data_IF_219852549329
#
_entry.id   IF_219852549329
#
_cell.length_a   1.000
_cell.length_b   1.000
_cell.length_c   1.000
_cell.angle_alpha   90.00
_cell.angle_beta   90.00
_cell.angle_gamma   90.00
#
_symmetry.space_group_name_H-M   'P 1'
#
loop_
_entity.id
_entity.type
_entity.pdbx_description
1 polymer ?
#
# COMPACT_ATOMS: atom_id res chain seq x y z
N UNK A 1 -4.51 -5.29 34.09
CA UNK A 1 -6.09 -4.92 33.26
C UNK A 1 -5.80 -4.99 31.80
N UNK A 2 -5.45 -3.16 31.92
CA UNK A 2 -5.97 -3.09 29.76
C UNK A 2 -4.52 -3.53 29.16
N UNK A 3 -3.15 -4.46 29.91
CA UNK A 3 -2.37 -5.13 28.94
C UNK A 3 -2.56 -6.56 28.87
N UNK A 4 -3.81 -7.08 29.21
CA UNK A 4 -3.97 -8.96 29.82
C UNK A 4 -3.74 -8.94 28.78
N UNK A 5 -4.27 -8.76 27.10
CA UNK A 5 -3.86 -9.57 26.23
C UNK A 5 -2.92 -8.92 25.32
N UNK A 6 -2.21 -9.85 24.85
CA UNK A 6 -1.84 -9.69 23.40
C UNK A 6 -2.23 -10.29 22.36
N UNK A 7 -2.28 -10.11 21.17
CA UNK A 7 -3.08 -11.36 19.93
C UNK A 7 -2.17 -12.00 19.55
N UNK A 8 -2.63 -13.55 19.07
CA UNK A 8 -2.23 -14.40 18.76
C UNK A 8 -1.27 -14.04 17.62
N UNK A 9 -1.86 -13.27 16.73
CA UNK A 9 -0.66 -13.10 15.49
C UNK A 9 -0.87 -11.27 14.72
N UNK A 10 0.43 -11.04 14.54
CA UNK A 10 0.36 -9.70 14.28
C UNK A 10 0.28 -9.50 12.76
N UNK A 11 -0.99 -8.43 12.22
CA UNK A 11 -0.94 -7.57 10.85
C UNK A 11 0.09 -6.96 10.64
N UNK A 12 1.46 -7.61 9.69
CA UNK A 12 2.09 -6.54 8.76
C UNK A 12 1.93 -6.17 7.55
N UNK A 13 1.98 -4.78 7.19
CA UNK A 13 1.90 -4.75 6.08
C UNK A 13 3.46 -4.27 5.13
N UNK A 14 3.97 -5.21 4.55
CA UNK A 14 5.46 -5.35 4.44
C UNK A 14 5.67 -4.53 2.80
N UNK A 15 6.44 -3.11 3.46
CA UNK A 15 6.70 -2.08 1.83
C UNK A 15 7.66 -2.88 0.70
N UNK A 16 6.78 -2.82 -0.04
CA UNK A 16 7.49 -3.54 -1.21
C UNK A 16 8.38 -2.74 -2.01
N UNK A 17 7.50 -1.69 -2.48
CA UNK A 17 8.11 0.13 -3.22
C UNK A 17 6.71 0.41 -3.92
N UNK A 18 7.35 1.49 -4.72
CA UNK A 18 6.22 2.68 -5.11
C UNK A 18 6.28 2.26 -6.55
N UNK A 19 5.16 2.68 -7.00
CA UNK A 19 5.19 3.08 -8.50
C UNK A 19 4.74 4.40 -8.85
N UNK A 20 5.69 4.36 -10.00
CA UNK A 20 5.60 5.70 -10.95
C UNK A 20 4.74 6.06 -11.78
N UNK A 21 3.92 7.31 -11.66
CA UNK A 21 2.82 7.41 -12.99
C UNK A 21 3.35 6.76 -14.09
N UNK A 22 3.33 6.37 -15.13
CA UNK A 22 3.74 6.16 -16.53
C UNK A 22 3.79 7.67 -17.47
N UNK A 23 5.33 7.39 -18.24
CA UNK A 23 5.85 9.32 -18.43
C UNK A 23 5.99 8.87 -19.91
N UNK A 24 5.69 10.30 -20.77
CA UNK A 24 5.89 10.22 -22.09
C UNK A 24 7.59 10.44 -22.14
N UNK A 25 8.14 9.98 -22.80
CA UNK A 25 9.65 10.80 -23.98
C UNK A 25 10.26 11.97 -23.09
N UNK A 26 9.09 12.74 -22.60
CA UNK A 26 9.86 14.76 -22.55
C UNK A 26 9.45 14.12 -21.06
N UNK A 27 8.73 13.45 -20.08
CA UNK A 27 8.34 13.13 -18.76
C UNK A 27 7.31 13.50 -18.33
N UNK A 28 6.69 13.93 -19.24
CA UNK A 28 5.34 14.58 -18.47
C UNK A 28 4.31 13.09 -18.14
N UNK A 29 3.45 12.94 -17.40
CA UNK A 29 3.02 11.82 -17.00
C UNK A 29 1.55 11.38 -18.07
N UNK A 30 1.75 9.87 -18.60
CA UNK A 30 0.86 9.65 -19.74
C UNK A 30 -0.27 9.36 -19.39
N UNK A 31 -0.50 8.73 -18.26
CA UNK A 31 -1.75 8.47 -17.24
C UNK A 31 -1.43 8.87 -15.70
N UNK A 32 -2.98 9.37 -14.97
CA UNK A 32 -3.01 9.36 -14.12
C UNK A 32 -3.60 7.82 -13.45
N UNK A 33 -3.40 8.22 -11.64
CA UNK A 33 -3.99 6.83 -10.88
C UNK A 33 -5.16 6.32 -11.78
N UNK A 34 -5.68 5.14 -11.56
CA UNK A 34 -6.96 5.09 -12.18
C UNK A 34 -7.96 5.43 -11.12
N UNK A 35 -9.20 6.17 -11.55
CA UNK A 35 -10.35 7.19 -10.42
C UNK A 35 -10.96 5.66 -9.21
N UNK A 36 -11.06 4.49 -9.76
CA UNK A 36 -11.37 3.47 -8.70
C UNK A 36 -10.86 3.02 -7.70
N UNK A 37 -9.09 3.23 -8.03
CA UNK A 37 -8.06 3.53 -6.84
C UNK A 37 -8.49 4.80 -5.48
N UNK A 38 -8.72 5.47 -5.61
CA UNK A 38 -9.23 6.66 -5.36
C UNK A 38 -9.93 6.34 -4.07
N UNK A 39 -9.20 6.15 -2.31
CA UNK A 39 -9.72 5.53 -1.10
C UNK A 39 -9.61 4.53 -1.12
N UNK A 40 -8.88 3.87 -1.89
CA UNK A 40 -8.91 2.24 -1.17
C UNK A 40 -7.31 2.05 -0.87
N UNK A 41 -6.51 3.03 -0.54
CA UNK A 41 -5.98 2.50 0.86
C UNK A 41 -6.03 1.50 1.75
N UNK A 42 -4.88 0.75 1.95
CA UNK A 42 -4.80 -0.51 2.80
C UNK A 42 -5.81 -1.66 2.32
N UNK A 43 -6.56 -1.53 1.63
CA UNK A 43 -7.59 -2.34 0.79
C UNK A 43 -7.10 -3.51 -0.08
N UNK A 44 -7.36 -5.02 -0.30
CA UNK A 44 -7.24 -5.51 -1.22
C UNK A 44 -7.83 -5.49 -2.40
N UNK A 45 -7.04 -5.47 -3.84
CA UNK A 45 -7.05 -4.63 -5.12
C UNK A 45 -7.55 -6.06 -5.88
N UNK A 46 -8.61 -5.97 -7.04
CA UNK A 46 -8.59 -7.11 -7.49
C UNK A 46 -7.79 -7.17 -8.98
N UNK A 47 -7.05 -8.96 -9.03
CA UNK A 47 -6.12 -8.58 -9.98
C UNK A 47 -6.57 -8.06 -11.54
N UNK A 48 -7.93 -8.15 -11.52
CA UNK A 48 -8.58 -7.26 -13.03
C UNK A 48 -8.62 -5.69 -12.60
N UNK A 49 -8.00 -5.23 -11.53
CA UNK A 49 -8.40 -3.40 -11.68
C UNK A 49 -6.97 -2.74 -12.20
N UNK A 50 -7.35 -2.03 -13.44
CA UNK A 50 -6.02 -1.10 -13.44
C UNK A 50 -5.81 -0.46 -12.48
N UNK A 51 -4.24 0.18 -12.73
CA UNK A 51 -3.50 0.97 -11.88
C UNK A 51 -3.52 2.58 -12.78
N UNK A 52 -3.76 2.79 -13.79
CA UNK A 52 -3.91 3.96 -14.58
C UNK A 52 -4.71 3.82 -15.80
N UNK A 53 -5.21 5.32 -15.75
CA UNK A 53 -6.37 5.71 -16.82
C UNK A 53 -5.31 6.96 -17.47
N UNK A 54 -5.41 7.02 -18.76
CA UNK A 54 -4.83 7.84 -19.66
C UNK A 54 -6.00 8.79 -20.18
N UNK A 55 -5.39 10.12 -20.42
CA UNK A 55 -6.83 11.58 -20.83
C UNK A 55 -7.33 10.61 -22.02
N UNK A 56 -7.47 9.63 -22.86
CA UNK A 56 -8.07 9.22 -23.55
C UNK A 56 -8.97 8.15 -23.14
N UNK A 57 -9.11 8.08 -21.48
CA UNK A 57 -9.72 7.08 -21.12
C UNK A 57 -9.88 5.45 -20.98
N UNK A 58 -8.54 5.28 -21.85
CA UNK A 58 -7.82 3.64 -21.68
C UNK A 58 -7.32 3.63 -20.68
N UNK A 59 -7.13 2.19 -19.89
CA UNK A 59 -6.52 1.43 -19.13
C UNK A 59 -5.13 1.62 -19.03
N UNK A 60 -4.38 1.88 -18.30
CA UNK A 60 -3.12 1.33 -18.40
C UNK A 60 -2.11 1.30 -17.60
N UNK A 61 -0.92 0.38 -17.21
CA UNK A 61 -0.06 0.08 -16.15
C UNK A 61 -0.32 -1.76 -16.16
N UNK A 62 0.54 -1.48 -15.09
CA UNK A 62 0.44 -3.93 -15.44
C UNK A 62 -0.69 -4.05 -14.35
N UNK A 63 -1.01 -5.32 -14.65
CA UNK A 63 -2.29 -5.53 -13.35
C UNK A 63 -1.82 -6.07 -11.74
N UNK A 64 -2.22 -6.10 -11.26
CA UNK A 64 -2.39 -6.31 -9.92
C UNK A 64 -1.84 -7.55 -10.21
N UNK A 65 -0.82 -7.80 -8.39
CA UNK A 65 -0.33 -8.81 -8.47
C UNK A 65 -0.98 -9.51 -6.86
N UNK A 66 -1.38 -10.74 -6.78
CA UNK A 66 -2.45 -11.34 -5.76
C UNK A 66 -1.64 -10.93 -4.50
N UNK A 67 -2.24 -9.91 -3.14
CA UNK A 67 -1.82 -9.84 -2.09
C UNK A 67 -0.92 -8.55 -1.92
N UNK A 68 -0.57 -7.59 -3.36
CA UNK A 68 -0.58 -6.35 -2.91
C UNK A 68 -1.10 -5.22 -3.19
N UNK A 69 -0.24 -4.27 -1.62
CA UNK A 69 -1.82 -3.56 -1.44
C UNK A 69 -1.48 -1.95 -1.68
N UNK A 70 -2.12 -1.50 -2.25
CA UNK A 70 -1.82 0.41 -2.15
C UNK A 70 -1.93 0.80 -1.26
N UNK A 71 -0.85 1.89 -1.22
CA UNK A 71 -1.16 2.69 0.41
C UNK A 71 -0.96 3.95 -0.45
N UNK A 72 -1.39 5.27 0.49
CA UNK A 72 -0.60 6.49 -0.11
C UNK A 72 -1.22 7.08 -1.84
N UNK A 73 -2.48 6.51 -1.76
CA UNK A 73 -3.13 6.49 -3.15
C UNK A 73 -3.14 7.95 -3.68
N UNK A 74 -2.65 8.54 -4.53
CA UNK A 74 -2.49 9.43 -5.29
C UNK A 74 -2.92 11.08 -4.50
N UNK A 75 -1.59 10.69 -3.38
CA UNK A 75 -1.41 11.76 -2.31
C UNK A 75 -0.19 12.76 -3.12
N UNK A 76 -0.96 14.27 -2.49
CA UNK A 76 -0.15 15.49 -2.90
C UNK A 76 1.51 15.46 -3.04
N UNK A 77 1.70 14.78 -2.29
CA UNK A 77 3.62 14.78 -1.79
C UNK A 77 4.10 13.60 -2.82
N UNK A 78 3.43 12.99 -3.08
CA UNK A 78 3.70 11.92 -4.22
C UNK A 78 3.79 11.98 -5.65
N UNK A 79 2.56 12.85 -5.70
CA UNK A 79 2.18 13.41 -7.60
C UNK A 79 3.47 14.48 -7.68
N UNK A 80 4.06 15.51 -7.04
CA UNK A 80 5.44 16.01 -6.86
C UNK A 80 6.33 15.04 -7.34
N UNK A 81 6.38 13.93 -7.20
CA UNK A 81 7.56 13.63 -7.11
C UNK A 81 7.34 12.34 -8.17
N UNK A 82 6.38 12.57 -9.42
CA UNK A 82 5.70 11.67 -10.12
C UNK A 82 5.36 9.94 -9.35
N UNK A 83 4.67 9.62 -7.98
CA UNK A 83 4.95 8.78 -7.41
C UNK A 83 3.02 8.55 -7.14
N UNK A 84 2.91 7.36 -8.16
CA UNK A 84 1.28 7.32 -8.11
C UNK A 84 1.23 6.58 -6.31
N UNK A 85 2.08 5.83 -5.73
CA UNK A 85 1.06 5.10 -4.89
C UNK A 85 2.37 3.98 -4.59
N UNK A 86 2.43 3.74 -2.91
CA UNK A 86 3.60 2.51 -2.41
C UNK A 86 2.57 1.53 -2.58
N UNK A 87 3.00 0.13 -2.62
CA UNK A 87 2.84 -1.41 -2.85
C UNK A 87 3.03 -1.90 -1.31
N UNK A 88 2.09 -2.12 -0.39
CA UNK A 88 2.28 -3.09 0.27
C UNK A 88 1.88 -4.79 0.16
N UNK A 89 2.26 -5.91 0.98
CA UNK A 89 2.02 -7.10 0.90
C UNK A 89 1.42 -7.12 2.46
N UNK A 90 0.25 -8.06 2.60
CA UNK A 90 -0.23 -8.31 4.15
C UNK A 90 0.41 -9.05 4.44
N UNK A 91 1.12 -9.30 5.79
CA UNK A 91 1.73 -10.57 6.40
C UNK A 91 0.73 -10.94 7.41
N UNK A 92 0.83 -12.13 7.94
CA UNK A 92 0.31 -12.58 9.37
C UNK A 92 1.19 -13.14 9.87
N UNK A 93 2.41 -12.45 11.37
CA UNK A 93 2.90 -12.66 11.82
C UNK A 93 2.15 -13.18 13.28
N UNK A 94 2.92 -15.07 13.38
CA UNK A 94 2.11 -15.48 14.83
C UNK A 94 2.62 -14.66 15.85
N UNK A 95 2.79 -14.21 17.25
CA UNK A 95 3.49 -13.66 17.90
C UNK A 95 4.21 -14.95 19.01
N UNK A 96 5.46 -14.32 19.18
CA UNK A 96 6.22 -15.35 19.35
C UNK A 96 6.29 -14.80 21.19
N UNK A 97 6.69 -16.24 21.32
CA UNK A 97 6.28 -16.01 23.76
C UNK A 97 8.08 -14.80 23.67
N UNK A 98 9.02 -15.01 22.82
CA UNK A 98 10.04 -14.83 22.72
C UNK A 98 10.18 -12.98 23.18
N UNK A 99 9.14 -12.48 22.09
CA UNK A 99 8.69 -10.97 21.89
C UNK A 99 7.85 -10.62 23.11
N UNK A 100 6.88 -11.37 24.06
CA UNK A 100 6.53 -10.45 24.97
C UNK A 100 7.10 -9.70 25.91
N UNK A 101 8.49 -9.51 26.21
CA UNK A 101 9.05 -8.74 27.19
C UNK A 101 9.06 -7.27 26.43
N UNK A 102 9.44 -7.25 24.74
CA UNK A 102 9.48 -6.49 24.14
C UNK A 102 8.55 -5.10 23.60
N UNK A 103 7.32 -6.51 23.33
CA UNK A 103 6.37 -5.98 23.13
C UNK A 103 4.54 -4.74 24.45
N UNK A 104 5.35 -5.87 25.78
CA UNK A 104 4.95 -4.69 26.54
C UNK A 104 5.32 -3.83 27.34
N UNK A 105 6.60 -3.43 26.62
CA UNK A 105 7.46 -2.22 26.97
C UNK A 105 6.97 -1.21 26.16
N UNK A 106 6.88 -1.56 24.88
CA UNK A 106 6.28 -1.01 24.05
C UNK A 106 5.10 -0.29 24.29
N UNK A 107 3.95 -1.22 24.75
CA UNK A 107 2.81 -1.05 24.67
C UNK A 107 2.50 0.08 25.98
N UNK A 108 3.71 -0.33 26.93
CA UNK A 108 4.00 0.63 28.43
C UNK A 108 4.19 2.29 28.63
N UNK A 109 5.03 1.95 26.97
CA UNK A 109 6.03 3.61 26.71
C UNK A 109 4.83 4.57 26.14
N UNK A 110 3.80 3.78 25.32
CA UNK A 110 3.16 4.44 24.94
C UNK A 110 1.72 5.66 25.23
#
# INVERSE_FOLDING_TARGET
QGLARLPDALVVHRHLGSRDLPKAENGEPQALVHPELQGRDWQDISSTQAMFRAADGTDRGEAWVEGEIPVFVNEAAYAEKSIAFSLTRREVWPVQPTWLPALQQLLSAA
#
